data_IF_778625651317
#
_entry.id   IF_778625651317
#
_cell.length_a   1.000
_cell.length_b   1.000
_cell.length_c   1.000
_cell.angle_alpha   90.00
_cell.angle_beta   90.00
_cell.angle_gamma   90.00
#
_symmetry.space_group_name_H-M   'P 1'
#
loop_
_entity.id
_entity.type
_entity.pdbx_description
1 polymer ?
#
# COMPACT_ATOMS: atom_id res chain seq x y z
N UNK A 1 -28.75 -19.24 8.22
CA UNK A 1 -27.42 -19.86 7.37
C UNK A 1 -26.67 -18.80 6.74
N UNK A 2 -25.87 -19.56 7.73
CA UNK A 2 -24.44 -18.89 7.72
C UNK A 2 -23.28 -18.60 6.44
N UNK A 3 -23.35 -17.75 5.74
CA UNK A 3 -22.40 -17.07 4.91
C UNK A 3 -20.72 -18.15 4.97
N UNK A 4 -20.74 -18.51 5.75
CA UNK A 4 -19.19 -19.39 5.89
C UNK A 4 -18.73 -20.30 5.33
N UNK A 5 -19.66 -20.99 4.82
CA UNK A 5 -19.33 -22.95 4.02
C UNK A 5 -18.95 -22.68 2.54
N UNK A 6 -18.74 -20.77 1.54
CA UNK A 6 -18.41 -21.14 0.64
C UNK A 6 -16.81 -20.81 0.67
N UNK A 7 -16.42 -20.10 1.58
CA UNK A 7 -15.06 -19.53 1.51
C UNK A 7 -14.18 -20.18 1.34
N UNK A 8 -12.92 -20.54 0.33
CA UNK A 8 -11.88 -20.94 0.25
C UNK A 8 -10.77 -20.74 1.61
N UNK A 9 -10.27 -22.14 1.82
CA UNK A 9 -9.06 -21.27 2.86
C UNK A 9 -7.95 -20.22 2.32
N UNK A 10 -7.99 -20.33 1.21
CA UNK A 10 -6.95 -19.01 0.81
C UNK A 10 -7.69 -17.68 0.88
N UNK A 11 -9.19 -17.48 0.56
CA UNK A 11 -9.44 -16.26 0.53
C UNK A 11 -9.30 -16.19 2.28
N UNK A 12 -10.07 -16.79 3.05
CA UNK A 12 -9.67 -16.83 4.74
C UNK A 12 -8.48 -16.01 4.95
N UNK A 13 -7.41 -16.79 4.67
CA UNK A 13 -6.17 -16.71 4.75
C UNK A 13 -5.91 -14.84 4.55
N UNK A 14 -6.06 -14.85 3.19
CA UNK A 14 -6.32 -13.25 2.75
C UNK A 14 -6.73 -12.57 3.19
N UNK A 15 -7.85 -13.06 3.79
CA UNK A 15 -9.09 -11.62 4.49
C UNK A 15 -8.29 -11.40 6.38
N UNK A 16 -7.66 -12.35 6.81
CA UNK A 16 -6.93 -12.31 8.09
C UNK A 16 -5.51 -11.61 8.01
N UNK A 17 -5.14 -11.63 6.75
CA UNK A 17 -3.95 -11.08 6.57
C UNK A 17 -4.11 -9.75 6.24
N UNK A 18 -5.19 -9.33 5.57
CA UNK A 18 -5.57 -7.54 5.02
C UNK A 18 -6.00 -7.00 6.04
N UNK A 19 -6.87 -7.77 7.19
CA UNK A 19 -7.36 -6.71 8.05
C UNK A 19 -6.25 -6.70 9.32
N UNK A 20 -5.42 -7.98 9.30
CA UNK A 20 -3.33 -7.15 9.76
C UNK A 20 -3.36 -5.89 9.22
N UNK A 21 -3.24 -6.16 7.84
CA UNK A 21 -2.38 -4.85 7.09
C UNK A 21 -3.13 -3.45 8.06
N UNK A 22 -4.52 -3.34 7.62
CA UNK A 22 -5.23 -2.32 8.04
C UNK A 22 -4.54 -1.58 9.18
N UNK A 23 -4.85 -2.65 10.04
CA UNK A 23 -4.55 -2.13 11.81
C UNK A 23 -3.20 -1.61 11.95
N UNK A 24 -2.17 -2.83 11.41
CA UNK A 24 -1.01 -1.87 11.28
C UNK A 24 -0.68 -0.91 10.85
N UNK A 25 -1.28 -0.41 9.36
CA UNK A 25 -0.85 0.93 8.93
C UNK A 25 -1.77 1.81 10.30
N UNK A 26 -3.30 1.62 10.50
CA UNK A 26 -3.29 2.57 11.83
C UNK A 26 -2.08 2.13 12.95
N UNK A 27 -1.98 1.06 13.69
CA UNK A 27 -0.88 1.27 14.26
C UNK A 27 0.50 2.16 14.29
N UNK A 28 0.77 2.48 13.11
CA UNK A 28 2.11 2.66 12.83
C UNK A 28 1.95 4.42 12.31
N UNK A 29 0.45 4.75 12.46
CA UNK A 29 -0.11 6.23 12.44
C UNK A 29 0.37 6.85 10.67
N UNK A 30 -0.32 5.78 9.91
CA UNK A 30 -0.19 5.69 8.36
C UNK A 30 -1.92 5.54 7.69
N UNK A 31 -2.91 6.16 9.08
CA UNK A 31 -3.85 5.88 8.11
C UNK A 31 -4.68 7.19 8.08
N UNK A 32 -5.93 6.97 7.55
CA UNK A 32 -6.23 9.14 7.22
C UNK A 32 -7.83 9.10 7.55
N UNK A 33 -7.99 8.74 8.43
CA UNK A 33 -9.74 8.44 8.92
C UNK A 33 -10.07 7.24 8.43
N UNK A 34 -11.07 7.59 7.53
CA UNK A 34 -11.84 6.53 6.78
C UNK A 34 -11.38 6.47 5.37
N UNK A 35 -10.55 7.30 4.80
CA UNK A 35 -10.20 7.42 3.34
C UNK A 35 -8.79 6.23 3.24
N UNK A 36 -8.69 6.35 2.27
CA UNK A 36 -7.59 5.72 1.44
C UNK A 36 -7.99 4.13 1.51
N UNK A 37 -7.23 3.04 1.02
CA UNK A 37 -7.49 1.36 0.84
C UNK A 37 -6.30 0.54 0.59
N UNK A 38 -6.77 -0.38 1.09
CA UNK A 38 -5.31 -1.55 1.11
C UNK A 38 -6.66 -2.37 0.15
N UNK A 39 -5.71 -2.85 -1.52
CA UNK A 39 -6.55 -4.02 -2.05
C UNK A 39 -5.72 -5.42 -1.68
N UNK A 40 -6.23 -6.44 -1.92
CA UNK A 40 -5.43 -7.97 -1.85
C UNK A 40 -6.62 -8.78 -2.76
N UNK A 41 -6.02 -9.30 -3.58
CA UNK A 41 -6.06 -10.10 -4.66
C UNK A 41 -6.11 -11.66 -3.39
N UNK A 42 -7.63 -12.06 -4.18
CA UNK A 42 -7.58 -13.80 -3.87
C UNK A 42 -7.03 -14.64 -4.66
N UNK A 43 -5.89 -15.17 -4.12
CA UNK A 43 -4.88 -16.36 -4.48
C UNK A 43 -6.36 -17.49 -5.47
N UNK A 44 -5.65 -17.53 -6.16
CA UNK A 44 -6.53 -18.71 -7.24
C UNK A 44 -7.77 -18.07 -8.33
N UNK A 45 -7.61 -16.79 -8.21
CA UNK A 45 -8.77 -15.81 -8.65
C UNK A 45 -7.91 -14.18 -9.80
N UNK A 46 -8.69 -14.44 -10.92
CA UNK A 46 -7.14 -13.42 -11.47
C UNK A 46 -8.29 -11.99 -11.27
N UNK A 47 -9.73 -11.78 -11.04
CA UNK A 47 -10.36 -11.04 -10.94
C UNK A 47 -10.66 -11.00 -9.42
N UNK A 48 -11.06 -11.92 -8.47
CA UNK A 48 -11.30 -11.22 -7.12
C UNK A 48 -10.62 -10.45 -6.20
N UNK A 49 -10.47 -9.31 -5.68
CA UNK A 49 -10.21 -8.59 -4.82
C UNK A 49 -10.83 -8.48 -3.43
N UNK A 50 -10.29 -7.98 -1.85
CA UNK A 50 -10.60 -7.74 -0.96
C UNK A 50 -10.03 -6.36 -0.64
N UNK A 51 -11.17 -5.18 -0.01
CA UNK A 51 -11.14 -3.89 0.32
C UNK A 51 -11.82 -3.52 1.73
N UNK A 52 -11.32 -2.76 2.09
CA UNK A 52 -12.52 -2.29 3.46
C UNK A 52 -13.74 -1.59 2.82
N UNK A 53 -14.55 -1.99 3.57
CA UNK A 53 -15.96 -1.15 3.92
C UNK A 53 -15.56 0.31 4.09
N UNK A 54 -15.95 1.13 3.14
CA UNK A 54 -16.07 2.49 3.24
C UNK A 54 -16.80 3.11 4.28
N UNK A 55 -16.30 4.00 5.58
CA UNK A 55 -17.22 4.67 6.53
C UNK A 55 -16.19 3.50 8.38
N UNK A 56 -15.74 2.48 7.71
CA UNK A 56 -14.56 2.14 8.98
C UNK A 56 -13.52 2.67 8.74
N UNK A 57 -12.68 3.00 10.47
CA UNK A 57 -11.45 3.14 10.20
C UNK A 57 -10.70 1.93 10.10
N UNK A 58 -8.97 2.03 10.06
CA UNK A 58 -8.99 0.95 10.27
C UNK A 58 -8.21 -0.23 11.27
N UNK A 59 -8.71 0.48 12.76
CA UNK A 59 -8.39 -0.28 13.03
C UNK A 59 -9.74 -0.94 13.79
N UNK A 60 -10.85 -0.73 13.37
CA UNK A 60 -12.12 -1.42 13.21
C UNK A 60 -12.48 -2.86 12.13
N UNK A 61 -11.27 -2.50 11.08
CA UNK A 61 -11.42 -3.73 10.30
C UNK A 61 -11.17 -5.52 10.72
N UNK A 62 -11.80 -6.19 10.33
CA UNK A 62 -11.70 -7.56 10.70
C UNK A 62 -11.79 -8.15 9.43
N UNK A 63 -11.36 -9.63 9.67
CA UNK A 63 -11.55 -10.59 8.25
C UNK A 63 -12.88 -10.65 7.57
N UNK A 64 -13.71 -10.95 8.88
CA UNK A 64 -15.52 -11.10 8.54
C UNK A 64 -15.86 -9.51 7.31
N UNK A 65 -15.25 -8.44 7.91
CA UNK A 65 -15.83 -6.68 7.84
C UNK A 65 -15.58 -6.55 6.25
N UNK A 66 -14.26 -7.15 5.77
CA UNK A 66 -13.42 -7.06 4.85
C UNK A 66 -14.93 -7.69 2.99
N UNK A 67 -15.12 -6.40 1.94
CA UNK A 67 -15.76 -6.61 1.23
C UNK A 67 -15.17 -7.32 -0.21
N UNK A 68 -15.75 -8.24 -0.84
CA UNK A 68 -15.10 -8.85 -1.76
C UNK A 68 -15.92 -8.29 -3.45
N UNK A 69 -14.39 -7.85 -4.17
CA UNK A 69 -15.34 -7.44 -5.03
C UNK A 69 -14.48 -8.02 -6.21
N UNK A 70 -15.08 -7.50 -7.69
CA UNK A 70 -14.26 -7.60 -8.87
C UNK A 70 -13.34 -6.51 -9.12
N UNK A 71 -12.61 -7.15 -10.77
CA UNK A 71 -12.05 -5.69 -10.96
C UNK A 71 -12.74 -4.67 -11.75
N UNK A 72 -14.22 -4.67 -11.50
CA UNK A 72 -14.88 -3.59 -12.48
C UNK A 72 -15.29 -2.87 -10.86
N UNK A 73 -15.23 -3.34 -9.72
CA UNK A 73 -15.53 -2.83 -8.74
C UNK A 73 -16.85 -3.37 -7.79
N UNK A 74 -17.88 -4.44 -8.41
CA UNK A 74 -19.00 -4.91 -8.29
C UNK A 74 -18.77 -5.54 -6.68
N UNK A 75 -19.72 -5.41 -6.41
CA UNK A 75 -19.66 -6.23 -4.87
C UNK A 75 -20.06 -7.99 -5.02
N UNK A 76 -19.34 -8.89 -4.89
CA UNK A 76 -19.47 -10.07 -4.73
C UNK A 76 -19.75 -10.96 -3.18
N UNK A 77 -21.49 -10.74 -3.36
CA UNK A 77 -22.21 -11.32 -1.94
C UNK A 77 -22.04 -10.35 -0.99
N UNK A 78 -22.68 -10.92 0.00
CA UNK A 78 -23.09 -9.68 1.20
C UNK A 78 -22.25 -9.62 1.61
N UNK A 79 -22.27 -8.02 2.08
CA UNK A 79 -21.58 -7.51 2.95
C UNK A 79 -21.83 -7.95 4.24
N UNK A 80 -21.02 -8.06 5.84
CA UNK A 80 -21.35 -8.12 6.59
C UNK A 80 -21.57 -6.90 7.61
N UNK A 81 -21.30 -5.61 7.14
CA UNK A 81 -21.41 -3.89 7.45
C UNK A 81 -22.18 -3.21 7.14
N UNK A 82 -22.93 -3.61 6.11
CA UNK A 82 -24.06 -2.74 5.07
C UNK A 82 -22.94 -1.56 4.69
N UNK A 83 -21.91 -1.58 4.87
CA UNK A 83 -21.38 -0.80 4.03
C UNK A 83 -20.37 -0.53 2.53
N UNK A 84 -20.88 0.18 1.34
CA UNK A 84 -20.00 -0.29 0.14
C UNK A 84 -18.74 0.09 0.29
N UNK A 85 -17.68 0.45 -0.97
CA UNK A 85 -16.62 0.78 -1.42
C UNK A 85 -16.70 2.34 -1.53
N UNK A 86 -15.05 2.15 -1.22
CA UNK A 86 -15.11 4.18 -2.55
C UNK A 86 -14.77 3.55 -3.68
N UNK A 87 -15.91 3.81 -4.49
CA UNK A 87 -15.56 3.98 -6.15
C UNK A 87 -14.52 4.83 -6.61
N UNK A 88 -14.62 5.83 -5.92
CA UNK A 88 -13.76 7.00 -6.38
C UNK A 88 -11.90 6.55 -6.39
N UNK A 89 -11.90 5.92 -5.07
CA UNK A 89 -10.34 5.56 -4.52
C UNK A 89 -10.28 4.25 -5.47
N UNK A 90 -11.03 3.46 -6.05
CA UNK A 90 -10.75 2.34 -6.17
C UNK A 90 -10.02 2.49 -7.91
N UNK A 91 -10.39 3.32 -8.45
CA UNK A 91 -10.10 3.56 -9.51
C UNK A 91 -8.22 3.27 -9.78
N UNK A 92 -7.47 3.71 -9.02
CA UNK A 92 -5.98 3.79 -8.59
C UNK A 92 -5.71 2.17 -8.85
N UNK A 93 -6.45 1.72 -7.49
CA UNK A 93 -6.30 -0.05 -7.48
C UNK A 93 -6.68 -1.01 -8.59
N UNK A 94 -7.64 -0.89 -9.30
CA UNK A 94 -8.31 -1.21 -10.61
C UNK A 94 -7.32 -1.24 -11.30
N UNK A 95 -6.86 -0.06 -11.82
CA UNK A 95 -5.68 0.01 -12.68
C UNK A 95 -4.86 -0.80 -12.60
N UNK A 96 -3.80 -0.74 -11.32
CA UNK A 96 -2.80 -1.80 -11.24
C UNK A 96 -2.90 -3.26 -11.04
N UNK A 97 -3.92 -3.45 -10.44
CA UNK A 97 -4.42 -4.87 -10.52
C UNK A 97 -4.74 -5.42 -11.84
N UNK A 98 -5.21 -4.50 -12.72
CA UNK A 98 -5.87 -5.47 -13.55
C UNK A 98 -4.72 -5.13 -14.74
N UNK A 99 -3.32 -4.29 -14.49
CA UNK A 99 -2.11 -4.22 -15.58
C UNK A 99 -0.97 -5.37 -14.99
N UNK A 100 -0.98 -5.30 -13.59
CA UNK A 100 0.31 -6.13 -13.00
C UNK A 100 -0.66 -7.40 -12.53
N UNK A 101 -0.65 -8.49 -13.34
CA UNK A 101 -0.91 -9.93 -12.62
C UNK A 101 0.34 -10.42 -11.05
N UNK A 102 1.33 -9.99 -11.36
CA UNK A 102 2.52 -10.31 -10.66
C UNK A 102 2.16 -9.62 -9.07
N UNK A 103 1.14 -7.99 -9.07
CA UNK A 103 1.01 -7.54 -7.71
C UNK A 103 -0.32 -8.57 -7.22
N UNK A 104 0.07 -8.69 -6.38
CA UNK A 104 -1.17 -9.58 -5.19
C UNK A 104 -1.49 -8.32 -4.09
N UNK A 105 -1.03 -7.17 -3.99
CA UNK A 105 -1.27 -6.44 -2.98
C UNK A 105 -1.07 -4.67 -3.86
N UNK A 106 -2.31 -3.87 -3.36
CA UNK A 106 -1.73 -2.51 -3.70
C UNK A 106 -1.73 -1.93 -2.34
N UNK A 107 -1.41 -0.71 -2.16
CA UNK A 107 -1.43 0.21 -0.51
C UNK A 107 -1.22 1.52 -0.96
N UNK A 108 -2.22 2.19 -0.74
CA UNK A 108 -2.45 3.60 -0.63
C UNK A 108 -2.51 4.56 0.14
N UNK A 109 -1.98 5.26 0.45
CA UNK A 109 -1.75 6.56 2.16
C UNK A 109 -1.31 7.60 1.60
N UNK A 110 -2.23 8.49 2.66
CA UNK A 110 -1.87 10.34 2.61
C UNK A 110 -1.83 10.23 3.67
N UNK A 111 -0.14 9.86 4.12
CA UNK A 111 0.76 9.83 5.50
C UNK A 111 0.92 11.62 4.86
N UNK A 112 0.99 12.45 6.41
CA UNK A 112 1.42 13.50 6.36
C UNK A 112 3.08 14.01 5.74
N UNK A 113 3.76 12.91 5.96
CA UNK A 113 4.99 13.07 5.61
C UNK A 113 4.88 12.47 3.94
N UNK A 114 4.11 11.51 3.68
CA UNK A 114 4.33 11.44 2.26
C UNK A 114 3.36 12.44 1.52
N UNK A 115 2.37 13.36 1.95
CA UNK A 115 2.00 14.23 1.22
C UNK A 115 2.98 15.56 1.51
N UNK A 116 3.90 15.69 2.31
CA UNK A 116 4.85 17.00 2.31
C UNK A 116 6.09 16.49 1.45
N UNK A 117 6.51 15.37 1.18
CA UNK A 117 7.22 14.86 -0.22
C UNK A 117 6.52 14.97 -1.30
N UNK A 118 5.24 14.25 -1.51
CA UNK A 118 4.57 14.59 -2.57
C UNK A 118 4.80 15.53 -3.13
N UNK A 119 4.37 16.65 -2.74
CA UNK A 119 4.26 18.52 -2.97
C UNK A 119 5.96 19.02 -3.10
N UNK A 120 6.45 18.44 -3.36
CA UNK A 120 8.00 18.92 -3.09
C UNK A 120 8.83 18.81 -4.23
N UNK A 121 9.27 19.99 -4.77
CA UNK A 121 9.90 19.87 -6.18
C UNK A 121 11.12 19.09 -6.65
N UNK A 122 11.90 18.92 -5.59
CA UNK A 122 13.22 17.78 -5.28
C UNK A 122 12.49 16.52 -5.49
N UNK A 123 11.54 16.19 -4.87
CA UNK A 123 10.85 15.05 -4.37
C UNK A 123 11.72 14.39 -3.58
N UNK A 124 11.46 13.08 -3.29
CA UNK A 124 12.24 12.17 -1.92
C UNK A 124 13.67 11.69 -2.21
N UNK A 125 14.96 12.58 -1.54
CA UNK A 125 16.00 12.64 -2.09
C UNK A 125 16.84 11.49 -1.04
N UNK A 126 17.56 11.21 -1.72
CA UNK A 126 18.29 9.99 -1.22
C UNK A 126 18.97 10.37 0.16
N UNK A 127 18.88 10.59 1.16
CA UNK A 127 19.17 10.86 2.19
C UNK A 127 19.61 10.23 3.48
N UNK A 128 19.27 8.82 3.10
CA UNK A 128 19.20 7.61 4.41
C UNK A 128 19.23 6.42 3.75
N UNK A 129 20.09 5.66 4.40
CA UNK A 129 20.08 4.13 3.28
C UNK A 129 18.67 3.88 3.20
N UNK A 130 17.62 3.73 3.91
CA UNK A 130 16.17 3.74 3.79
C UNK A 130 15.79 4.37 2.57
N UNK A 131 15.86 5.41 2.23
CA UNK A 131 15.50 6.91 1.44
C UNK A 131 16.19 5.85 -0.38
N UNK A 132 17.37 5.56 -0.25
CA UNK A 132 18.10 4.80 -1.36
C UNK A 132 17.69 3.71 -1.89
N UNK A 133 17.10 2.83 -1.21
CA UNK A 133 16.12 1.97 -1.88
C UNK A 133 15.22 2.70 -2.79
N UNK A 134 14.91 4.03 -3.16
CA UNK A 134 13.87 4.67 -3.70
C UNK A 134 14.21 5.61 -4.41
N UNK A 135 15.40 5.39 -4.95
CA UNK A 135 16.26 6.33 -5.49
C UNK A 135 15.70 6.73 -6.74
N UNK A 136 15.25 5.83 -7.46
CA UNK A 136 14.74 5.96 -8.48
C UNK A 136 12.86 5.66 -8.61
N UNK A 137 12.42 6.07 -7.40
CA UNK A 137 11.20 6.08 -7.41
C UNK A 137 10.47 6.66 -8.88
N UNK A 138 9.22 6.32 -9.34
CA UNK A 138 8.69 7.16 -10.01
C UNK A 138 7.70 7.46 -9.59
N UNK A 139 7.38 9.19 -10.59
CA UNK A 139 6.11 9.60 -9.68
C UNK A 139 4.81 9.88 -11.13
N UNK A 140 3.57 9.94 -10.65
CA UNK A 140 2.51 10.21 -11.33
C UNK A 140 2.41 11.60 -10.73
N UNK A 141 2.02 12.67 -11.90
CA UNK A 141 1.43 14.12 -11.83
C UNK A 141 -0.19 13.79 -11.12
N UNK A 142 -0.47 14.72 -10.40
CA UNK A 142 -1.65 15.06 -10.59
C UNK A 142 -2.32 15.57 -11.46
N UNK A 143 -3.65 14.84 -12.06
CA UNK A 143 -4.51 14.85 -12.79
C UNK A 143 -6.00 14.83 -12.03
N UNK A 144 -5.93 15.62 -10.87
CA UNK A 144 -7.23 15.66 -10.12
C UNK A 144 -7.92 14.41 -9.60
N UNK A 145 -9.10 15.01 -9.00
CA UNK A 145 -10.05 13.77 -8.28
C UNK A 145 -9.94 12.07 -9.37
N UNK A 146 -8.99 10.86 -8.91
CA UNK A 146 -9.07 9.88 -9.62
C UNK A 146 -10.77 9.29 -10.51
N UNK A 147 -11.30 10.13 -11.02
CA UNK A 147 -12.39 9.53 -11.53
C UNK A 147 -12.26 8.99 -13.43
N UNK A 148 -11.26 9.77 -13.85
CA UNK A 148 -10.71 10.00 -15.04
C UNK A 148 -10.41 8.13 -15.52
N UNK A 149 -10.91 7.53 -16.43
CA UNK A 149 -10.47 6.09 -16.57
C UNK A 149 -8.86 6.36 -17.56
N UNK A 150 -8.86 7.19 -18.70
CA UNK A 150 -7.54 7.63 -19.27
C UNK A 150 -6.29 7.58 -18.36
N UNK A 151 -6.91 8.11 -17.13
CA UNK A 151 -5.94 8.32 -15.77
C UNK A 151 -5.04 7.14 -15.86
N UNK A 152 -5.59 5.97 -15.86
CA UNK A 152 -5.58 4.37 -15.42
C UNK A 152 -4.02 4.41 -16.09
N UNK A 153 -4.38 4.43 -17.85
CA UNK A 153 -3.10 3.96 -18.48
C UNK A 153 -2.06 4.85 -17.88
N UNK A 154 -1.62 5.84 -18.16
CA UNK A 154 -0.34 6.55 -17.44
C UNK A 154 -0.03 6.55 -16.00
N UNK A 155 -1.19 6.28 -15.26
CA UNK A 155 -0.65 5.88 -13.57
C UNK A 155 0.06 4.60 -13.94
N UNK A 156 -0.33 3.57 -14.64
CA UNK A 156 0.37 2.11 -14.75
C UNK A 156 1.63 2.34 -15.72
N UNK A 157 1.63 3.39 -16.65
CA UNK A 157 3.25 3.55 -17.60
C UNK A 157 4.06 4.25 -16.38
N UNK A 158 3.45 4.77 -15.54
CA UNK A 158 4.51 5.71 -14.73
C UNK A 158 4.87 4.94 -13.70
N UNK A 159 4.11 4.45 -13.28
CA UNK A 159 4.82 2.86 -12.45
C UNK A 159 4.88 1.63 -12.88
N UNK A 160 5.28 1.44 -13.97
CA UNK A 160 6.06 0.20 -14.65
C UNK A 160 5.89 -1.02 -13.77
N UNK A 161 7.31 -1.58 -13.75
CA UNK A 161 7.67 -2.70 -13.07
C UNK A 161 8.20 -1.87 -11.33
N UNK A 162 7.96 -1.15 -10.97
CA UNK A 162 8.36 -0.45 -9.76
C UNK A 162 7.16 -1.30 -8.27
N UNK A 163 7.99 -1.03 -7.50
CA UNK A 163 6.85 -1.57 -5.92
C UNK A 163 6.42 -0.76 -5.09
N UNK A 164 6.99 0.44 -5.73
CA UNK A 164 6.11 1.98 -5.11
C UNK A 164 6.04 3.28 -6.03
N UNK A 165 5.36 3.86 -6.37
CA UNK A 165 5.22 5.36 -6.58
C UNK A 165 5.01 6.62 -5.84
N UNK A 166 5.39 7.50 -6.00
CA UNK A 166 5.04 9.14 -5.53
C UNK A 166 4.03 9.79 -6.10
N UNK A 167 2.90 9.92 -5.95
CA UNK A 167 1.57 10.59 -6.58
C UNK A 167 1.66 12.16 -6.08
N UNK A 168 2.02 12.64 -7.19
CA UNK A 168 2.58 14.30 -6.47
C UNK A 168 1.34 14.88 -6.14
N UNK A 169 1.46 16.27 -5.36
CA UNK A 169 0.56 16.42 -4.48
C UNK A 169 -0.54 15.82 -4.26
N UNK A 170 -0.30 14.19 -3.87
CA UNK A 170 -1.39 13.48 -3.20
C UNK A 170 -1.12 12.69 -2.08
N UNK A 171 -0.04 11.31 -2.30
CA UNK A 171 0.31 10.58 -1.22
C UNK A 171 1.55 9.66 -2.08
N UNK A 172 1.59 8.52 -1.36
CA UNK A 172 2.09 6.89 -1.36
C UNK A 172 1.45 6.15 -2.24
N UNK A 173 2.16 5.32 -3.06
CA UNK A 173 1.70 4.02 -3.85
C UNK A 173 2.63 3.11 -3.58
N UNK A 174 2.44 1.95 -2.63
CA UNK A 174 2.86 0.42 -2.77
C UNK A 174 2.25 -0.24 -3.54
N UNK A 175 3.28 -1.22 -3.81
CA UNK A 175 3.12 -2.63 -4.22
C UNK A 175 3.63 -3.57 -4.06
N UNK A 176 3.18 -4.62 -4.03
CA UNK A 176 3.86 -6.03 -3.94
C UNK A 176 3.47 -7.41 -4.20
N UNK A 177 4.03 -8.58 -4.49
CA UNK A 177 3.30 -10.03 -5.18
C UNK A 177 2.35 -10.27 -3.52
N UNK A 178 2.84 -9.96 -2.41
CA UNK A 178 2.01 -10.26 -1.16
C UNK A 178 1.70 -8.95 -0.16
N UNK A 179 0.74 -9.10 0.60
CA UNK A 179 0.48 -8.08 1.53
C UNK A 179 1.61 -8.05 2.42
N UNK A 180 2.72 -8.52 2.91
CA UNK A 180 3.51 -8.70 3.58
C UNK A 180 4.51 -7.36 3.07
N UNK A 181 4.78 -7.68 1.46
CA UNK A 181 5.96 -7.11 0.55
C UNK A 181 5.42 -5.80 0.26
N UNK A 182 4.30 -5.41 0.03
CA UNK A 182 3.39 -4.37 0.05
C UNK A 182 3.68 -3.57 0.81
N UNK A 183 2.66 -4.14 2.61
CA UNK A 183 3.05 -3.23 3.94
C UNK A 183 4.99 -2.92 4.31
N UNK A 184 5.76 -4.11 4.16
CA UNK A 184 7.22 -3.95 4.31
C UNK A 184 7.74 -2.27 2.91
N UNK A 185 7.39 -2.59 1.85
CA UNK A 185 7.54 -1.28 0.69
C UNK A 185 6.90 0.13 1.24
N UNK A 186 5.74 0.15 1.77
CA UNK A 186 4.64 1.13 2.30
C UNK A 186 5.54 1.51 3.42
N UNK A 187 6.32 0.93 4.42
CA UNK A 187 6.80 1.01 5.91
C UNK A 187 8.04 2.18 5.85
N UNK A 188 8.88 1.50 5.18
CA UNK A 188 10.07 1.56 4.51
C UNK A 188 9.74 3.19 3.26
N UNK A 189 8.82 3.43 2.59
CA UNK A 189 8.53 4.81 1.73
C UNK A 189 8.20 6.01 2.79
N UNK A 190 7.26 5.29 3.81
CA UNK A 190 6.59 6.63 5.01
C UNK A 190 8.15 6.96 5.77
N UNK A 191 8.94 6.04 6.01
CA UNK A 191 9.99 6.32 6.92
C UNK A 191 11.13 7.17 6.18
N UNK A 192 11.17 6.73 4.69
CA UNK A 192 12.34 7.70 3.96
C UNK A 192 11.49 9.18 3.97
N UNK A 193 10.21 9.06 3.59
CA UNK A 193 9.53 10.86 4.01
C UNK A 193 9.80 11.56 4.99
N UNK A 194 9.01 10.81 6.13
CA UNK A 194 9.79 11.44 6.99
C UNK A 194 11.07 11.92 7.94
N UNK A 195 11.84 10.67 7.33
CA UNK A 195 13.43 11.46 7.21
C UNK A 195 13.71 12.69 6.49
N UNK A 196 13.27 12.36 5.56
CA UNK A 196 13.56 14.00 4.83
C UNK A 196 12.77 15.14 5.12
N UNK A 197 11.29 15.06 5.83
CA UNK A 197 11.06 16.07 6.26
C UNK A 197 11.26 16.80 7.72
N UNK A 198 11.67 15.76 8.87
CA UNK A 198 13.13 16.29 9.74
C UNK A 198 14.46 16.72 9.27
N UNK A 199 14.67 16.31 8.36
CA UNK A 199 16.07 16.92 7.82
C UNK A 199 15.71 18.14 7.59
N UNK A 200 14.90 18.35 6.47
CA UNK A 200 14.70 19.27 5.64
C UNK A 200 14.03 20.45 6.97
N UNK A 201 13.40 20.25 8.07
CA UNK A 201 12.53 21.03 9.20
C UNK A 201 13.82 21.34 9.89
N UNK A 202 15.06 21.04 9.69
CA UNK A 202 16.12 22.04 10.68
C UNK A 202 17.23 22.71 10.30
N UNK A 203 16.71 23.20 9.13
CA UNK A 203 17.00 24.13 8.22
C UNK A 203 18.55 24.32 8.23
N UNK A 204 19.22 23.19 8.11
CA UNK A 204 20.66 22.78 7.85
C UNK A 204 21.00 22.40 6.83
N UNK A 205 22.68 22.41 6.36
CA UNK A 205 22.98 21.97 4.99
C UNK A 205 22.71 20.06 4.79
N UNK A 206 22.37 19.63 3.68
CA UNK A 206 22.06 18.41 3.88
C UNK A 206 23.60 17.57 3.49
N UNK A 207 23.98 16.05 3.92
CA UNK A 207 24.84 15.58 3.57
C UNK A 207 24.18 14.58 3.02
N UNK A 208 24.47 14.59 1.77
CA UNK A 208 24.20 13.75 0.32
C UNK A 208 25.04 12.49 0.49
N UNK A 209 25.12 10.88 0.25
CA UNK A 209 25.84 10.19 -0.15
C UNK A 209 26.56 10.65 -1.85
N UNK A 210 27.79 10.11 -1.79
CA UNK A 210 27.94 10.08 -3.21
C UNK A 210 26.91 9.45 -4.31
N UNK A 211 27.13 9.67 -5.49
CA UNK A 211 26.31 9.32 -6.27
C UNK A 211 26.51 7.33 -6.58
N UNK A 212 27.86 6.79 -6.95
CA UNK A 212 28.16 6.19 -6.64
C UNK A 212 27.41 4.80 -5.80
N UNK A 213 27.44 5.54 -4.83
CA UNK A 213 27.21 4.71 -3.35
C UNK A 213 25.29 4.51 -3.13
N UNK A 214 25.16 5.66 -4.03
CA UNK A 214 23.79 5.82 -3.91
C UNK A 214 23.19 4.40 -4.78
N UNK A 215 23.33 4.35 -6.17
CA UNK A 215 23.86 3.24 -7.33
C UNK A 215 23.83 2.29 -6.93
N UNK A 216 24.68 2.11 -6.21
CA UNK A 216 25.04 0.65 -5.30
C UNK A 216 24.24 0.26 -4.34
N UNK A 217 24.49 1.10 -3.47
CA UNK A 217 22.86 0.86 -2.45
C UNK A 217 21.47 0.60 -3.58
N UNK A 218 20.77 1.52 -4.33
CA UNK A 218 19.74 1.44 -4.61
C UNK A 218 19.66 0.04 -5.45
N UNK A 219 20.48 -0.76 -6.20
CA UNK A 219 21.44 -1.76 -7.03
C UNK A 219 20.75 -3.13 -5.88
N UNK A 220 21.08 -2.92 -4.42
CA UNK A 220 21.27 -4.10 -3.71
C UNK A 220 19.72 -4.10 -2.79
N UNK A 221 19.09 -2.97 -2.92
CA UNK A 221 17.77 -3.13 -2.74
C UNK A 221 16.62 -3.25 -3.51
N UNK A 222 17.43 -4.35 -5.12
CA UNK A 222 16.25 -4.57 -6.06
C UNK A 222 15.89 -5.85 -6.00
N UNK A 223 14.30 -6.05 -6.28
CA UNK A 223 13.85 -7.59 -6.29
C UNK A 223 14.69 -8.59 -6.68
N UNK A 224 15.41 -8.71 -7.99
CA UNK A 224 16.73 -9.26 -8.32
C UNK A 224 17.81 -9.24 -7.62
N UNK A 225 18.33 -8.79 -6.84
CA UNK A 225 19.66 -9.07 -6.09
C UNK A 225 19.29 -8.97 -4.40
N UNK A 226 18.26 -9.11 -3.97
CA UNK A 226 17.76 -9.19 -2.52
C UNK A 226 16.89 -10.54 -2.08
N UNK A 227 16.80 -10.87 -1.11
CA UNK A 227 15.58 -11.53 -0.84
C UNK A 227 14.44 -11.23 -0.97
N UNK A 228 13.28 -11.29 -0.65
CA UNK A 228 11.93 -11.09 -0.47
C UNK A 228 11.55 -9.58 0.81
N UNK A 229 11.72 -8.54 0.63
CA UNK A 229 11.53 -7.80 2.25
C UNK A 229 10.01 -7.95 2.42
N UNK A 230 9.51 -8.15 3.80
CA UNK A 230 8.43 -7.59 4.36
C UNK A 230 7.72 -9.77 4.88
N UNK A 231 8.39 -10.84 4.10
CA UNK A 231 8.28 -11.98 4.24
C UNK A 231 9.01 -12.47 5.29
N UNK A 232 10.12 -11.89 5.94
CA UNK A 232 11.26 -12.33 7.15
C UNK A 232 10.20 -11.34 8.17
N UNK A 233 9.87 -10.42 8.04
CA UNK A 233 9.08 -9.42 8.95
C UNK A 233 7.73 -9.55 9.14
N UNK A 234 6.87 -10.29 8.20
CA UNK A 234 5.59 -10.18 8.44
C UNK A 234 5.29 -11.26 9.92
N UNK A 235 5.61 -12.31 9.92
CA UNK A 235 5.00 -13.20 11.21
C UNK A 235 5.71 -12.26 12.66
N UNK A 236 6.30 -11.12 12.64
CA UNK A 236 6.80 -10.32 13.69
C UNK A 236 5.55 -9.63 13.93
N UNK A 237 5.31 -8.83 12.42
CA UNK A 237 3.66 -7.69 12.71
C UNK A 237 2.59 -8.63 12.64
N UNK A 238 2.75 -9.59 12.74
CA UNK A 238 1.19 -10.44 13.27
C UNK A 238 1.23 -10.65 14.44
N UNK A 239 2.64 -11.41 14.92
CA UNK A 239 2.41 -11.55 16.56
C UNK A 239 2.67 -9.94 17.50
N UNK A 240 2.54 -9.04 16.55
CA UNK A 240 2.44 -7.29 17.30
C UNK A 240 0.95 -7.67 17.01
N UNK A 241 0.32 -7.72 16.33
CA UNK A 241 -1.24 -7.28 16.77
C UNK A 241 -1.91 -8.40 17.12
N UNK A 242 -1.49 -9.85 17.19
CA UNK A 242 -1.73 -10.87 17.96
C UNK A 242 -1.83 -10.05 19.98
N UNK A 243 -0.83 -9.66 20.11
CA UNK A 243 -0.70 -9.10 21.55
C UNK A 243 -1.13 -7.66 21.78
N UNK A 244 -1.67 -6.77 20.56
CA UNK A 244 -2.46 -5.60 20.80
C UNK A 244 -3.92 -5.60 20.65
N UNK A 245 -4.01 -5.82 19.55
CA UNK A 245 -5.50 -6.46 18.92
C UNK A 245 -5.99 -7.48 18.11
N UNK A 246 -6.28 -9.11 18.89
CA UNK A 246 -6.43 -9.76 18.04
C UNK A 246 -7.91 -9.91 17.49
N UNK A 247 -8.53 -9.27 17.66
CA UNK A 247 -9.95 -9.12 16.72
C UNK A 247 -9.84 -8.69 15.22
N UNK A 248 -8.82 -8.60 14.76
CA UNK A 248 -8.28 -8.70 13.56
C UNK A 248 -8.43 -9.89 12.88
N UNK A 249 -8.72 -10.90 13.34
CA UNK A 249 -9.31 -12.46 13.17
C UNK A 249 -10.24 -12.63 12.46
N UNK A 250 -11.66 -11.91 13.31
CA UNK A 250 -12.91 -12.06 13.68
C UNK A 250 -13.65 -12.08 11.96
#
# INVERSE_FOLDING_TARGET
MHASDDMSPQERDTRIQLAACYRLVSHFGMSDLIYNHITARIPGTDDHLLINPYGMMYDEITASSLVKIDLAGNILGPSSTGYGINAAGYVIHSAVHGARHDVGCVIHTHTRAGMAVSALKCGLLPLTQTAMRFAKIPYHDYESVAIDLDERARLVADLGASEAMILRNHGLLAVGPSIAQAFNTLYWLEMACKAQVDALSANRELCLPPPEVIEKTWHLYQPTTRRPFGELEWPAMLRLMDRKDPGYKD
#
